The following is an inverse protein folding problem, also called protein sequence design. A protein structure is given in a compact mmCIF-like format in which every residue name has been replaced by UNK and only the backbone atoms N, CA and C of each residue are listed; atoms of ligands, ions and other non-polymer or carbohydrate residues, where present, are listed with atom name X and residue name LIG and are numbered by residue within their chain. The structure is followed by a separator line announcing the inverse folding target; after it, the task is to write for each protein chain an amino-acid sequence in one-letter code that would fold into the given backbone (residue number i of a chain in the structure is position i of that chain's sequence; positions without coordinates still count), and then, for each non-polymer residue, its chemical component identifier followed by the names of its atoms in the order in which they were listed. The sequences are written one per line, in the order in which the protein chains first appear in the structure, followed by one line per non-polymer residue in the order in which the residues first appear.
data_IF_518634487735
#
_entry.id   IF_518634487735
#
_cell.length_a   1.000
_cell.length_b   1.000
_cell.length_c   1.000
_cell.angle_alpha   90.00
_cell.angle_beta   90.00
_cell.angle_gamma   90.00
#
_symmetry.space_group_name_H-M   'P 1'
#
loop_
_entity.id
_entity.type
_entity.pdbx_description
1 polymer ?
#
# COMPACT_ATOMS: atom_id res chain seq x y z
N UNK A 1 -7.49 -80.57 -40.89
CA UNK A 1 -8.87 -81.02 -40.65
C UNK A 1 -9.15 -80.73 -39.62
N UNK A 2 -10.18 -79.29 -39.72
CA UNK A 2 -10.79 -78.52 -40.52
C UNK A 2 -11.62 -77.35 -39.77
N UNK A 3 -11.25 -76.17 -41.35
CA UNK A 3 -12.51 -75.33 -41.12
C UNK A 3 -13.55 -74.92 -40.33
N UNK A 4 -13.92 -73.88 -40.38
CA UNK A 4 -13.92 -72.30 -40.70
C UNK A 4 -14.68 -71.48 -40.41
N UNK A 5 -14.62 -70.54 -40.52
CA UNK A 5 -15.05 -68.97 -40.17
C UNK A 5 -16.73 -69.54 -39.86
N UNK A 6 -17.19 -68.33 -38.93
CA UNK A 6 -18.69 -67.47 -39.17
C UNK A 6 -18.23 -66.44 -37.86
N UNK A 7 -18.11 -64.91 -38.51
CA UNK A 7 -18.42 -63.73 -38.00
C UNK A 7 -19.95 -64.13 -37.72
N UNK A 8 -19.92 -63.07 -35.84
CA UNK A 8 -21.30 -62.28 -36.04
C UNK A 8 -21.13 -61.17 -35.33
N UNK A 9 -21.71 -59.90 -35.40
CA UNK A 9 -21.20 -58.64 -35.58
C UNK A 9 -22.47 -58.19 -33.74
N UNK A 10 -21.97 -58.17 -32.78
CA UNK A 10 -23.14 -56.94 -31.73
C UNK A 10 -22.56 -56.17 -30.96
N UNK A 11 -22.14 -55.40 -31.41
CA UNK A 11 -22.42 -54.03 -30.89
C UNK A 11 -22.65 -53.82 -29.59
N UNK A 12 -21.60 -53.63 -28.36
CA UNK A 12 -22.35 -52.34 -27.63
C UNK A 12 -20.94 -52.08 -26.47
N UNK A 13 -20.60 -50.65 -26.74
CA UNK A 13 -20.32 -49.70 -25.58
C UNK A 13 -18.91 -49.78 -25.93
N UNK A 14 -18.30 -48.97 -26.54
CA UNK A 14 -17.25 -47.95 -26.88
C UNK A 14 -17.30 -46.90 -25.88
N UNK A 15 -17.41 -46.87 -24.76
CA UNK A 15 -17.10 -45.11 -24.09
C UNK A 15 -15.69 -45.07 -23.65
N UNK A 16 -15.15 -44.96 -24.99
CA UNK A 16 -13.76 -44.33 -25.02
C UNK A 16 -13.87 -42.37 -25.15
N UNK A 17 -13.77 -42.37 -23.78
CA UNK A 17 -14.07 -40.62 -23.57
C UNK A 17 -12.86 -40.22 -24.30
N UNK A 18 -12.62 -39.29 -25.29
CA UNK A 18 -11.51 -38.91 -26.12
C UNK A 18 -11.02 -37.66 -25.08
N UNK A 19 -9.89 -37.94 -24.49
CA UNK A 19 -9.36 -36.59 -23.95
C UNK A 19 -8.90 -35.61 -25.06
N UNK A 20 -9.86 -34.86 -24.86
CA UNK A 20 -9.50 -33.26 -26.01
C UNK A 20 -8.53 -32.53 -25.40
N UNK A 21 -7.47 -32.44 -25.44
CA UNK A 21 -6.23 -31.82 -25.23
C UNK A 21 -6.52 -30.45 -25.53
N UNK A 22 -7.79 -29.73 -24.99
CA UNK A 22 -7.89 -28.24 -25.25
C UNK A 22 -8.45 -27.75 -24.12
N UNK A 23 -8.42 -28.23 -22.79
CA UNK A 23 -8.61 -27.64 -21.43
C UNK A 23 -7.52 -26.11 -21.43
N UNK A 24 -8.38 -24.60 -22.61
CA UNK A 24 -7.57 -23.81 -22.61
C UNK A 24 -7.66 -23.27 -21.05
N UNK A 25 -7.04 -23.22 -20.29
CA UNK A 25 -6.98 -22.37 -18.76
C UNK A 25 -7.28 -21.14 -19.04
N UNK A 26 -8.63 -21.19 -18.00
CA UNK A 26 -9.26 -19.49 -18.12
C UNK A 26 -7.83 -18.64 -17.69
N UNK A 27 -8.06 -17.52 -18.53
CA UNK A 27 -6.47 -16.53 -18.23
C UNK A 27 -6.71 -16.91 -16.50
N UNK A 28 -5.65 -16.52 -16.16
CA UNK A 28 -5.10 -16.83 -14.91
C UNK A 28 -5.16 -15.51 -14.76
N UNK A 29 -6.30 -14.66 -14.48
CA UNK A 29 -7.14 -13.19 -14.16
C UNK A 29 -6.23 -12.72 -12.51
N UNK A 30 -4.78 -12.18 -12.94
CA UNK A 30 -3.71 -11.70 -11.33
C UNK A 30 -4.91 -10.69 -10.85
N UNK A 31 -5.68 -11.63 -10.30
CA UNK A 31 -6.88 -10.62 -9.48
C UNK A 31 -5.33 -10.55 -8.05
N UNK A 32 -5.00 -9.00 -8.43
CA UNK A 32 -4.24 -8.23 -7.06
C UNK A 32 -4.91 -7.86 -6.16
N UNK A 33 -4.68 -9.01 -5.23
CA UNK A 33 -5.89 -8.70 -3.97
C UNK A 33 -5.29 -7.45 -3.35
N UNK A 34 -6.27 -5.68 -3.72
CA UNK A 34 -6.02 -4.77 -3.07
C UNK A 34 -6.62 -4.53 -1.31
N UNK A 35 -5.77 -4.37 -0.87
CA UNK A 35 -6.44 -3.96 0.80
C UNK A 35 -7.57 -2.58 0.48
N UNK A 36 -8.74 -2.98 1.09
CA UNK A 36 -9.67 -2.14 0.83
C UNK A 36 -10.05 -1.15 1.61
N UNK A 37 -8.88 -1.37 2.82
CA UNK A 37 -8.25 -0.36 4.09
C UNK A 37 -7.67 0.45 3.77
N UNK A 38 -7.00 0.46 3.46
CA UNK A 38 -5.69 1.45 2.44
C UNK A 38 -6.32 2.39 1.34
N UNK A 39 -5.64 3.62 1.61
CA UNK A 39 -6.10 4.99 0.56
C UNK A 39 -6.23 4.30 -0.92
N UNK A 40 -6.95 4.21 -1.36
CA UNK A 40 -7.19 4.22 -3.02
C UNK A 40 -6.30 4.41 -3.82
N UNK A 41 -5.20 3.18 -4.06
CA UNK A 41 -4.17 3.56 -4.76
C UNK A 41 -4.27 4.15 -5.91
N UNK A 42 -5.31 3.70 -6.83
CA UNK A 42 -5.73 4.87 -8.26
C UNK A 42 -5.77 6.48 -7.83
N UNK A 43 -6.51 7.24 -7.04
CA UNK A 43 -6.57 9.13 -6.92
C UNK A 43 -5.65 9.21 -6.96
N UNK A 44 -4.21 8.81 -5.88
CA UNK A 44 -3.47 9.34 -5.40
C UNK A 44 -2.63 8.03 -5.18
N UNK A 45 -0.93 8.15 -6.15
CA UNK A 45 0.16 7.32 -5.84
C UNK A 45 0.76 7.31 -4.57
N UNK A 46 -0.36 6.76 -3.50
CA UNK A 46 0.20 6.34 -1.76
C UNK A 46 0.43 4.95 -1.87
N UNK A 47 1.89 4.74 -2.38
CA UNK A 47 2.19 3.12 -2.19
C UNK A 47 3.26 3.10 -1.08
N UNK A 48 3.47 2.21 -0.19
CA UNK A 48 4.46 2.32 1.06
C UNK A 48 5.68 2.67 -0.28
N UNK A 49 6.95 3.17 0.88
CA UNK A 49 8.32 3.43 -0.17
C UNK A 49 8.94 2.00 -0.41
N UNK A 50 8.55 1.10 0.17
CA UNK A 50 8.96 -0.29 0.06
C UNK A 50 8.39 -1.00 -0.84
N UNK A 51 6.81 -0.85 -1.53
CA UNK A 51 6.08 -1.19 -2.19
C UNK A 51 5.23 -2.44 -1.74
N UNK A 52 5.44 -2.23 -0.42
CA UNK A 52 4.88 -3.39 0.50
C UNK A 52 3.01 -3.68 0.15
N UNK A 53 2.62 -4.94 -0.21
CA UNK A 53 1.08 -4.99 -0.18
C UNK A 53 0.74 -5.63 1.36
N UNK A 54 -0.81 -5.52 1.51
CA UNK A 54 -1.22 -6.06 3.02
C UNK A 54 -1.37 -7.27 3.15
N UNK A 55 -0.94 -8.30 3.42
CA UNK A 55 -1.50 -9.55 3.69
C UNK A 55 -2.93 -9.76 4.55
N UNK A 56 -3.86 -10.85 4.25
CA UNK A 56 -5.47 -10.72 4.60
C UNK A 56 -5.12 -11.13 5.73
N UNK A 57 -6.02 -10.02 6.91
CA UNK A 57 -5.90 -9.74 8.28
C UNK A 57 -5.02 -8.63 8.65
N UNK A 58 -4.05 -7.58 7.60
CA UNK A 58 -3.45 -7.05 7.98
C UNK A 58 -4.37 -6.22 9.23
N UNK A 59 -3.45 -5.83 10.56
CA UNK A 59 -3.98 -4.61 11.14
C UNK A 59 -3.56 -3.17 10.45
N UNK A 60 -4.50 -2.30 10.34
CA UNK A 60 -4.69 -0.85 9.93
C UNK A 60 -3.95 0.07 11.54
N UNK A 61 -3.75 1.58 11.14
CA UNK A 61 -3.58 2.53 12.10
C UNK A 61 -3.99 3.73 11.64
N UNK A 62 -4.40 4.68 12.04
CA UNK A 62 -4.88 5.85 11.17
C UNK A 62 -3.77 7.43 11.87
N UNK A 63 -3.59 7.70 10.99
CA UNK A 63 -2.87 9.02 10.59
C UNK A 63 -3.28 10.00 11.15
N UNK A 64 -2.98 10.28 12.57
CA UNK A 64 -3.18 11.80 13.19
C UNK A 64 -3.12 12.42 12.49
N UNK A 65 -2.38 13.24 11.45
CA UNK A 65 -2.63 14.22 10.66
C UNK A 65 -3.80 14.11 9.75
N UNK A 66 -3.92 13.29 8.62
CA UNK A 66 -5.13 13.07 7.41
C UNK A 66 -6.32 11.89 7.74
N UNK A 67 -6.08 11.13 9.00
CA UNK A 67 -7.47 10.22 9.26
C UNK A 67 -7.49 9.11 8.50
N UNK A 68 -6.82 8.94 7.37
CA UNK A 68 -6.44 8.21 6.40
C UNK A 68 -5.32 6.73 6.77
N UNK A 69 -5.86 5.23 7.02
CA UNK A 69 -5.60 4.39 7.68
C UNK A 69 -4.36 4.20 6.96
N UNK A 70 -3.25 3.52 7.55
CA UNK A 70 -2.41 2.52 6.93
C UNK A 70 -1.75 1.47 7.76
N UNK A 71 -1.15 0.59 6.98
CA UNK A 71 -0.74 -1.17 7.14
C UNK A 71 -0.02 -0.93 8.77
N UNK A 72 -0.40 -1.62 9.97
CA UNK A 72 0.66 -1.03 10.77
C UNK A 72 1.68 -2.25 11.02
N UNK A 73 2.99 -1.52 10.93
CA UNK A 73 4.06 -2.22 10.32
C UNK A 73 5.39 -1.34 11.36
N UNK A 74 4.88 -1.00 12.57
CA UNK A 74 5.85 -0.54 13.73
C UNK A 74 6.64 -1.12 14.14
N UNK A 75 6.61 -2.81 14.18
CA UNK A 75 7.79 -3.65 14.45
C UNK A 75 8.52 -4.10 13.48
N UNK A 76 8.35 -3.70 12.25
CA UNK A 76 9.12 -3.70 11.37
C UNK A 76 10.60 -2.82 11.40
N UNK A 77 12.42 -3.73 11.47
CA UNK A 77 13.03 -2.90 11.37
C UNK A 77 12.52 -1.82 9.89
N UNK A 78 13.35 -0.32 10.11
CA UNK A 78 13.54 0.93 9.07
C UNK A 78 11.67 1.16 8.74
N UNK A 79 11.06 0.77 9.41
CA UNK A 79 9.72 1.88 9.22
C UNK A 79 9.58 2.52 9.95
N UNK A 80 9.32 3.52 9.49
CA UNK A 80 8.77 4.71 10.67
C UNK A 80 7.41 5.43 10.37
N UNK A 81 6.66 4.90 11.18
CA UNK A 81 5.29 5.12 11.32
C UNK A 81 4.73 6.16 12.58
N UNK A 82 5.46 6.50 13.38
CA UNK A 82 5.16 7.07 14.51
C UNK A 82 6.61 7.84 14.90
N UNK A 83 6.11 9.36 15.45
CA UNK A 83 7.46 9.71 16.05
C UNK A 83 8.12 9.58 17.41
N UNK A 84 9.26 9.75 17.54
CA UNK A 84 10.14 9.07 18.16
C UNK A 84 9.94 9.69 19.76
N UNK A 85 9.44 10.65 20.22
CA UNK A 85 9.04 11.74 20.94
C UNK A 85 7.35 11.44 21.41
N UNK A 86 6.29 11.81 20.62
CA UNK A 86 5.44 11.54 21.08
C UNK A 86 4.72 10.45 21.28
N UNK A 87 5.15 9.65 20.10
CA UNK A 87 4.62 7.98 20.08
C UNK A 87 3.28 7.61 19.05
N UNK A 88 3.13 9.02 18.79
CA UNK A 88 1.44 9.27 17.77
C UNK A 88 1.87 8.61 16.46
N UNK A 89 0.79 8.23 15.38
CA UNK A 89 1.31 7.79 14.46
C UNK A 89 0.90 8.67 13.00
N UNK A 90 1.99 8.35 12.46
CA UNK A 90 1.44 9.46 11.07
C UNK A 90 1.98 8.65 9.62
N UNK A 91 1.60 8.93 8.48
CA UNK A 91 1.61 8.39 7.11
C UNK A 91 3.40 8.51 6.35
N UNK A 92 3.06 10.13 6.37
CA UNK A 92 4.26 10.63 5.52
C UNK A 92 5.21 10.19 4.76
N UNK A 93 6.22 9.70 6.13
CA UNK A 93 7.69 8.65 5.91
C UNK A 93 7.12 7.76 4.94
N UNK A 94 6.00 6.99 5.53
CA UNK A 94 5.67 5.63 5.04
C UNK A 94 5.23 5.38 3.46
N UNK A 95 4.69 6.64 3.07
CA UNK A 95 3.67 6.78 1.81
C UNK A 95 4.66 8.06 1.11
N UNK A 96 6.20 8.61 1.71
CA UNK A 96 6.25 9.50 1.07
C UNK A 96 5.37 10.57 0.98
N UNK A 97 3.84 10.77 1.65
CA UNK A 97 2.85 11.57 1.15
C UNK A 97 2.08 11.74 1.90
N UNK A 98 2.03 12.67 2.78
CA UNK A 98 0.30 12.61 3.30
C UNK A 98 -0.74 13.44 2.47
N UNK A 99 -2.12 12.87 2.68
CA UNK A 99 -3.15 13.39 1.61
C UNK A 99 -3.91 14.35 2.42
N UNK A 100 -3.51 14.76 3.60
CA UNK A 100 -4.34 16.14 3.88
C UNK A 100 -3.59 17.61 3.55
N UNK A 101 -4.73 18.17 3.00
CA UNK A 101 -4.32 19.54 2.02
C UNK A 101 -3.66 20.36 2.96
N UNK A 102 -2.53 20.93 2.67
CA UNK A 102 -1.10 21.88 2.95
C UNK A 102 -0.63 21.76 4.38
N UNK A 103 -0.69 19.99 4.53
CA UNK A 103 0.45 18.94 5.31
C UNK A 103 1.35 19.18 4.57
N UNK A 104 2.65 19.38 5.11
CA UNK A 104 4.29 20.25 5.02
C UNK A 104 4.95 18.57 5.42
N UNK A 105 4.25 17.44 5.63
CA UNK A 105 5.12 16.21 6.08
C UNK A 105 4.90 16.15 7.96
N UNK A 106 3.35 15.37 8.14
CA UNK A 106 3.19 15.51 9.31
C UNK A 106 4.38 14.22 10.51
N UNK A 107 5.35 13.57 9.80
CA UNK A 107 6.39 13.08 10.20
C UNK A 107 7.61 13.25 8.93
N UNK A 108 8.25 13.23 9.62
CA UNK A 108 9.84 13.69 9.05
C UNK A 108 10.51 13.33 9.35
N UNK A 109 12.50 12.98 9.25
CA UNK A 109 13.43 13.46 10.12
C UNK A 109 13.83 14.65 10.52
N UNK A 110 14.47 14.95 11.47
CA UNK A 110 13.98 16.43 11.73
C UNK A 110 14.79 17.22 11.16
N UNK A 111 16.17 16.98 10.44
CA UNK A 111 16.80 17.82 9.66
C UNK A 111 15.94 18.57 7.49
N UNK A 112 14.85 17.33 7.78
CA UNK A 112 13.93 17.54 6.52
C UNK A 112 12.76 18.07 7.11
N UNK A 113 12.41 18.53 8.42
CA UNK A 113 11.23 18.89 8.39
C UNK A 113 11.30 20.25 7.33
N UNK A 114 10.12 20.46 6.86
CA UNK A 114 9.61 22.02 6.70
C UNK A 114 8.59 22.71 7.20
N UNK A 115 8.90 23.77 7.60
CA UNK A 115 8.33 24.78 8.31
C UNK A 115 7.49 25.89 7.41
N UNK A 116 6.30 26.23 7.52
CA UNK A 116 5.87 27.54 6.60
C UNK A 116 6.76 28.96 7.28
N UNK A 117 6.14 29.64 6.72
CA UNK A 117 6.18 31.20 6.88
C UNK A 117 5.57 31.02 8.12
N UNK A 118 4.35 30.82 8.58
CA UNK A 118 3.65 31.42 9.67
C UNK A 118 4.17 30.73 10.72
N UNK A 119 4.81 29.31 10.98
CA UNK A 119 5.56 29.08 11.97
C UNK A 119 6.71 29.80 12.33
N UNK A 120 7.51 30.63 11.33
CA UNK A 120 8.29 31.50 12.00
C UNK A 120 8.09 33.05 12.38
N UNK A 121 6.70 33.17 12.36
CA UNK A 121 6.41 34.54 12.43
C UNK A 121 6.46 34.53 14.15
N UNK A 122 6.29 33.52 14.96
CA UNK A 122 5.89 33.73 15.88
C UNK A 122 7.32 32.71 16.89
N UNK A 123 8.06 32.45 16.17
CA UNK A 123 8.94 31.36 16.62
C UNK A 123 9.68 31.56 17.98
N UNK A 124 10.10 32.96 18.04
CA UNK A 124 10.91 33.24 19.60
C UNK A 124 10.21 33.67 19.76
N UNK A 125 9.99 32.70 21.13
CA UNK A 125 8.93 32.54 22.50
C UNK A 125 7.52 33.67 21.91
N UNK A 126 6.91 33.41 20.82
CA UNK A 126 5.74 34.04 20.74
C UNK A 126 5.95 35.14 20.20
N UNK A 127 6.81 35.70 20.28
CA UNK A 127 7.26 37.47 20.06
C UNK A 127 7.67 37.59 18.42
N UNK A 128 6.95 38.70 18.11
CA UNK A 128 6.91 39.14 16.10
C UNK A 128 7.79 39.57 15.69
N UNK A 129 8.18 40.62 16.90
CA UNK A 129 9.00 41.55 16.42
C UNK A 129 10.30 41.10 16.68
N UNK A 130 10.78 40.01 17.75
CA UNK A 130 12.18 38.81 18.16
C UNK A 130 12.17 38.07 16.31
N UNK A 131 11.03 37.76 16.24
CA UNK A 131 10.58 36.76 15.05
C UNK A 131 11.09 37.30 14.25
N UNK A 132 11.18 38.32 13.26
CA UNK A 132 11.00 39.14 12.25
C UNK A 132 12.60 39.48 12.23
N UNK A 133 12.91 40.17 13.43
CA UNK A 133 14.39 40.31 13.62
C UNK A 133 14.94 39.24 13.13
N UNK A 134 15.27 38.08 13.50
CA UNK A 134 15.88 36.36 13.23
C UNK A 134 15.54 36.36 12.15
N UNK A 135 14.09 36.41 11.13
CA UNK A 135 14.21 36.33 10.17
C UNK A 135 14.71 37.09 9.13
N UNK A 136 14.79 38.24 9.04
CA UNK A 136 15.92 38.81 8.80
C UNK A 136 16.69 39.04 8.23
N UNK A 137 17.54 38.70 9.20
CA UNK A 137 19.06 38.36 9.61
C UNK A 137 19.62 36.69 8.92
N UNK A 138 18.20 36.06 8.65
CA UNK A 138 18.58 34.69 8.01
C UNK A 138 18.48 34.71 6.59
N UNK A 139 18.29 36.20 6.22
CA UNK A 139 18.49 36.32 4.25
C UNK A 139 19.82 36.99 3.88
#
# INVERSE_FOLDING_TARGET
MDDDDDDDDDDDNHHQIYFNPIIAHPPVVNIRFVCRQCPPQAVVAIVPADGFQCPVNQNHILCQCCVQPMPDRRDEADIHQHCEICKQFFCNIYFQQCSRVGCLGCLNHLRDFNFSHHHLTNFVNDNPVESQIVQVSLK
#
